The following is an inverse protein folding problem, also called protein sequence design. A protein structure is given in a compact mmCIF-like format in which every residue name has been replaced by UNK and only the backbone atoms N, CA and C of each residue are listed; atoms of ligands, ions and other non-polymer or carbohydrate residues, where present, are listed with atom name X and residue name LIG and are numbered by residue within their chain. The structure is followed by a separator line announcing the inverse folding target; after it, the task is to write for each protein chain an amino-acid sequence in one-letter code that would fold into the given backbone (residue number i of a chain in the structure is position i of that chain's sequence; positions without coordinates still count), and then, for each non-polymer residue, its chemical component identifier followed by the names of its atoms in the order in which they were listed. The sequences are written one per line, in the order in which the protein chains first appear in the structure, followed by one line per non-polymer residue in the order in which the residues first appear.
data_IF_382096579003
#
_entry.id   IF_382096579003
#
_cell.length_a   1.000
_cell.length_b   1.000
_cell.length_c   1.000
_cell.angle_alpha   90.00
_cell.angle_beta   90.00
_cell.angle_gamma   90.00
#
_symmetry.space_group_name_H-M   'P 1'
#
loop_
_entity.id
_entity.type
_entity.pdbx_description
1 polymer ?
#
# COMPACT_ATOMS: atom_id res chain seq x y z
N UNK A 1 -36.60 -2.25 82.40
CA UNK A 1 -35.05 -3.18 81.68
C UNK A 1 -35.03 -2.80 80.34
N UNK A 2 -36.74 -2.91 79.67
CA UNK A 2 -36.69 -3.03 78.03
C UNK A 2 -36.73 -1.31 77.44
N UNK A 3 -36.19 0.10 78.21
CA UNK A 3 -36.06 1.13 77.75
C UNK A 3 -34.39 1.28 77.71
N UNK A 4 -33.79 0.40 78.69
CA UNK A 4 -32.06 0.38 78.23
C UNK A 4 -31.92 0.05 77.27
N UNK A 5 -32.45 -0.73 76.49
CA UNK A 5 -32.30 -1.78 75.60
C UNK A 5 -32.38 -1.10 74.11
N UNK A 6 -33.40 -0.34 74.06
CA UNK A 6 -34.01 0.41 73.17
C UNK A 6 -32.95 1.41 73.37
N UNK A 7 -32.46 2.46 73.92
CA UNK A 7 -31.50 3.43 73.89
C UNK A 7 -30.29 3.04 73.72
N UNK A 8 -30.02 1.53 74.07
CA UNK A 8 -28.62 1.21 73.09
C UNK A 8 -28.96 0.65 71.74
N UNK A 9 -30.12 0.19 71.20
CA UNK A 9 -30.21 -0.18 69.77
C UNK A 9 -30.37 1.49 69.11
N UNK A 10 -30.87 2.23 69.31
CA UNK A 10 -30.93 3.61 68.71
C UNK A 10 -29.84 4.12 68.97
N UNK A 11 -28.64 3.90 69.87
CA UNK A 11 -27.41 4.56 69.90
C UNK A 11 -26.12 4.15 68.73
N UNK A 12 -26.61 2.59 69.04
CA UNK A 12 -25.88 1.62 67.87
C UNK A 12 -26.27 2.30 66.31
N UNK A 13 -28.10 2.10 66.27
CA UNK A 13 -28.54 2.68 65.18
C UNK A 13 -27.96 4.13 64.09
N UNK A 14 -27.84 4.91 65.17
CA UNK A 14 -28.03 6.43 65.03
C UNK A 14 -25.67 6.43 64.24
N UNK A 15 -25.05 5.63 65.47
CA UNK A 15 -23.86 5.63 64.92
C UNK A 15 -23.60 4.59 63.79
N UNK A 16 -24.26 3.65 63.62
CA UNK A 16 -24.10 3.52 62.08
C UNK A 16 -24.52 3.93 61.31
N UNK A 17 -25.46 5.06 61.06
CA UNK A 17 -25.94 5.97 60.48
C UNK A 17 -25.06 6.95 59.93
N UNK A 18 -24.40 6.94 60.84
CA UNK A 18 -23.13 8.23 60.78
C UNK A 18 -21.74 7.74 60.24
N UNK A 19 -21.89 6.91 59.64
CA UNK A 19 -20.65 6.21 58.71
C UNK A 19 -20.47 7.55 57.71
N UNK A 20 -19.38 8.11 57.82
CA UNK A 20 -19.30 9.65 56.81
C UNK A 20 -19.03 8.90 55.40
N UNK A 21 -19.61 9.00 54.39
CA UNK A 21 -19.46 9.45 53.32
C UNK A 21 -17.91 9.86 52.61
N UNK A 22 -16.83 9.21 53.34
CA UNK A 22 -15.47 9.12 52.65
C UNK A 22 -15.72 9.00 51.20
N UNK A 23 -15.63 10.84 50.59
CA UNK A 23 -14.90 10.10 48.73
C UNK A 23 -13.20 10.30 49.02
N UNK A 24 -12.70 9.38 49.39
CA UNK A 24 -11.51 8.73 49.02
C UNK A 24 -10.42 9.33 47.91
N UNK A 25 -11.10 9.69 47.03
CA UNK A 25 -10.82 10.48 45.79
C UNK A 25 -10.26 11.83 46.17
N UNK A 26 -10.97 12.48 46.28
CA UNK A 26 -10.82 14.12 46.78
C UNK A 26 -9.87 14.56 47.42
N UNK A 27 -9.22 15.22 47.03
CA UNK A 27 -7.63 16.18 47.59
C UNK A 27 -7.81 17.42 47.49
N UNK A 28 -7.69 18.18 48.81
CA UNK A 28 -7.68 19.50 48.74
C UNK A 28 -6.47 20.17 48.34
N UNK A 29 -5.91 20.84 47.35
CA UNK A 29 -4.78 21.46 47.21
C UNK A 29 -4.60 22.91 47.37
N UNK A 30 -3.80 23.68 47.51
CA UNK A 30 -3.49 24.90 47.44
C UNK A 30 -2.86 26.02 46.69
N UNK A 31 -3.76 26.69 46.18
CA UNK A 31 -2.84 27.13 45.10
C UNK A 31 -1.43 28.47 45.62
N UNK A 32 -0.61 28.75 44.50
CA UNK A 32 0.39 30.17 45.05
C UNK A 32 -0.27 31.34 45.77
N UNK A 33 -1.72 31.20 45.31
CA UNK A 33 -2.54 32.38 46.06
C UNK A 33 -3.53 32.25 47.30
N UNK A 34 -3.01 31.29 47.57
CA UNK A 34 -3.56 30.42 49.21
C UNK A 34 -5.33 29.89 48.97
N UNK A 35 -5.61 29.60 47.72
CA UNK A 35 -7.12 29.01 47.54
C UNK A 35 -7.16 28.34 47.42
N UNK A 36 -7.71 27.33 48.00
CA UNK A 36 -8.43 25.81 48.21
C UNK A 36 -9.11 25.21 47.14
N UNK A 37 -8.20 24.93 46.38
CA UNK A 37 -9.09 23.98 45.15
C UNK A 37 -9.13 22.60 45.56
N UNK A 38 -10.45 21.84 45.36
CA UNK A 38 -10.54 20.14 45.59
C UNK A 38 -10.53 19.25 44.33
N UNK A 39 -9.58 18.67 44.03
CA UNK A 39 -9.06 17.91 43.03
C UNK A 39 -9.59 16.16 42.62
N UNK A 40 -10.34 16.29 42.04
CA UNK A 40 -10.21 14.15 42.07
C UNK A 40 -9.52 13.78 41.77
N UNK A 41 -8.50 13.02 42.18
CA UNK A 41 -7.64 11.60 41.76
C UNK A 41 -7.83 10.98 41.08
N UNK A 42 -7.58 11.04 39.40
CA UNK A 42 -8.08 9.89 38.93
C UNK A 42 -7.37 8.32 39.06
N UNK A 43 -8.03 7.23 39.38
CA UNK A 43 -7.39 6.07 39.07
C UNK A 43 -7.32 5.49 38.60
N UNK A 44 -6.30 4.75 38.34
CA UNK A 44 -6.39 3.84 37.18
C UNK A 44 -6.26 2.17 37.64
N UNK A 45 -6.89 1.02 37.18
CA UNK A 45 -7.23 0.31 37.51
C UNK A 45 -6.86 -0.82 36.22
N UNK A 46 -6.20 -2.27 36.94
CA UNK A 46 -5.94 -3.31 35.63
C UNK A 46 -6.95 -4.82 36.31
N UNK A 47 -8.03 -4.75 35.81
CA UNK A 47 -8.87 -6.02 36.39
C UNK A 47 -9.33 -6.93 35.32
N UNK A 48 -10.00 -8.07 35.35
CA UNK A 48 -11.06 -8.39 34.28
C UNK A 48 -12.01 -8.70 34.71
N UNK A 49 -12.52 -7.89 36.03
CA UNK A 49 -13.65 -7.10 36.24
C UNK A 49 -13.84 -5.83 36.44
N UNK A 50 -14.77 -5.26 35.77
CA UNK A 50 -15.65 -4.13 35.79
C UNK A 50 -15.25 -3.31 36.99
N UNK A 51 -14.42 -1.91 37.32
CA UNK A 51 -14.08 -2.09 38.52
C UNK A 51 -15.84 -0.47 39.21
N UNK A 52 -16.36 -0.85 40.09
CA UNK A 52 -17.16 -0.72 41.21
C UNK A 52 -16.82 1.01 41.52
N UNK A 53 -17.78 1.69 41.44
CA UNK A 53 -18.10 3.45 41.74
C UNK A 53 -17.25 3.47 41.40
N UNK A 54 -16.74 4.08 39.88
CA UNK A 54 -16.10 4.64 39.04
C UNK A 54 -15.94 6.68 39.36
N UNK A 55 -15.60 7.27 39.14
CA UNK A 55 -15.01 8.30 39.05
C UNK A 55 -15.09 9.04 37.24
N UNK A 56 -15.48 10.31 37.39
CA UNK A 56 -15.16 11.03 36.20
C UNK A 56 -13.84 11.11 35.41
N UNK A 57 -13.45 10.03 34.50
CA UNK A 57 -12.33 10.28 34.26
C UNK A 57 -11.08 8.76 34.52
N UNK A 58 -11.64 8.17 35.33
CA UNK A 58 -11.20 7.18 35.63
C UNK A 58 -10.62 6.12 34.65
N UNK A 59 -9.48 5.17 34.57
CA UNK A 59 -9.20 4.67 33.36
C UNK A 59 -9.08 3.46 34.01
N UNK A 60 -9.55 2.31 33.22
CA UNK A 60 -9.40 0.88 33.58
C UNK A 60 -9.16 0.25 32.24
N UNK A 61 -8.07 -0.48 32.51
CA UNK A 61 -7.20 -1.69 31.93
C UNK A 61 -7.92 -2.86 31.63
N UNK A 62 -8.81 -3.39 31.09
CA UNK A 62 -9.28 -4.44 30.91
C UNK A 62 -8.64 -5.47 30.28
N UNK A 63 -8.18 -6.40 31.06
CA UNK A 63 -7.73 -7.51 30.93
C UNK A 63 -8.53 -9.26 30.75
N UNK A 64 -9.71 -8.81 30.87
CA UNK A 64 -10.27 -9.89 30.22
C UNK A 64 -9.90 -11.01 29.28
N UNK A 65 -9.26 -10.28 28.06
CA UNK A 65 -8.01 -10.88 27.06
C UNK A 65 -6.71 -10.56 27.71
N UNK A 66 -5.97 -11.65 28.28
CA UNK A 66 -4.62 -11.04 28.74
C UNK A 66 -3.84 -11.05 27.17
N UNK A 67 -4.34 -10.74 26.33
CA UNK A 67 -3.35 -10.57 25.04
C UNK A 67 -3.62 -9.48 24.23
N UNK A 68 -4.95 -9.05 25.08
CA UNK A 68 -5.73 -7.57 23.84
C UNK A 68 -5.97 -6.82 25.24
N UNK A 69 -5.01 -6.42 25.97
CA UNK A 69 -6.21 -5.50 27.19
C UNK A 69 -6.32 -4.63 26.59
N UNK A 70 -7.78 -3.94 27.12
CA UNK A 70 -8.31 -2.25 26.45
C UNK A 70 -8.65 -1.29 27.14
N UNK A 71 -7.85 -0.56 27.02
CA UNK A 71 -8.03 0.67 27.61
C UNK A 71 -9.71 1.57 27.58
N UNK A 72 -10.24 1.73 28.87
CA UNK A 72 -11.41 2.41 28.53
C UNK A 72 -10.86 3.80 29.85
N UNK A 73 -12.07 4.70 29.74
CA UNK A 73 -12.28 5.73 30.01
C UNK A 73 -13.89 6.03 31.36
N UNK A 74 -13.59 6.17 32.07
CA UNK A 74 -14.99 6.12 33.15
C UNK A 74 -15.73 7.56 32.35
N UNK A 75 -16.73 7.63 31.78
CA UNK A 75 -17.54 9.44 31.56
C UNK A 75 -19.17 8.80 32.25
N UNK A 76 -18.75 9.58 32.97
CA UNK A 76 -20.40 10.01 34.01
C UNK A 76 -20.83 10.22 33.92
N UNK A 77 -21.16 11.27 32.29
CA UNK A 77 -22.26 11.69 31.36
C UNK A 77 -22.97 10.46 30.81
N UNK A 78 -22.33 9.58 30.50
CA UNK A 78 -23.08 8.78 29.40
C UNK A 78 -23.34 7.08 30.44
N UNK A 79 -22.58 7.52 31.99
CA UNK A 79 -22.34 6.63 33.25
C UNK A 79 -22.13 5.40 32.54
N UNK A 80 -20.96 5.38 31.90
CA UNK A 80 -20.57 3.82 31.22
C UNK A 80 -19.28 4.11 30.92
N UNK A 81 -17.87 2.86 30.85
CA UNK A 81 -16.70 2.92 30.64
C UNK A 81 -16.96 2.92 28.75
N UNK A 82 -16.32 3.98 28.28
CA UNK A 82 -15.65 4.25 27.40
C UNK A 82 -14.64 3.64 26.67
N UNK A 83 -14.79 2.32 25.57
CA UNK A 83 -13.05 2.21 25.10
C UNK A 83 -12.88 3.31 24.46
N UNK A 84 -11.46 3.57 24.94
CA UNK A 84 -10.96 4.68 23.85
C UNK A 84 -10.80 3.53 22.45
N UNK A 85 -11.39 3.72 21.72
CA UNK A 85 -11.25 3.55 19.89
C UNK A 85 -10.78 4.80 18.89
N UNK A 86 -9.60 4.72 18.91
CA UNK A 86 -8.94 6.10 18.10
C UNK A 86 -9.66 5.31 16.68
N UNK A 87 -10.53 6.55 16.08
CA UNK A 87 -11.27 6.35 14.53
C UNK A 87 -9.87 7.08 14.10
N UNK A 88 -9.28 7.70 14.16
CA UNK A 88 -8.28 8.49 13.59
C UNK A 88 -6.93 8.83 14.17
N UNK A 89 -5.97 8.85 13.64
CA UNK A 89 -4.61 9.19 13.91
C UNK A 89 -4.47 10.30 12.93
N UNK A 90 -4.00 11.76 13.78
CA UNK A 90 -4.06 13.21 12.60
C UNK A 90 -2.70 14.29 13.60
N UNK A 91 -2.26 14.81 12.74
CA UNK A 91 -0.95 15.46 13.48
C UNK A 91 -1.40 16.97 13.88
N UNK A 92 -0.94 17.82 13.90
CA UNK A 92 -1.07 19.13 14.87
C UNK A 92 -2.14 20.11 13.98
N UNK A 93 -1.85 20.39 12.31
CA UNK A 93 -2.41 21.28 11.99
C UNK A 93 -3.98 20.95 11.22
N UNK A 94 -3.61 18.86 11.16
CA UNK A 94 -5.02 18.28 11.32
C UNK A 94 -5.05 18.13 9.91
N UNK A 95 -4.14 18.15 8.75
CA UNK A 95 -4.04 18.12 7.33
C UNK A 95 -3.90 16.90 6.83
N UNK A 96 -3.04 16.16 8.06
CA UNK A 96 -2.20 14.71 7.95
C UNK A 96 -2.75 13.96 8.67
N UNK A 97 -3.27 12.63 7.97
CA UNK A 97 -4.05 11.98 9.22
C UNK A 97 -4.27 9.95 8.68
N UNK A 98 -4.41 9.24 9.49
CA UNK A 98 -5.26 7.83 9.32
C UNK A 98 -6.42 7.66 9.97
N UNK A 99 -7.36 7.21 9.18
CA UNK A 99 -8.50 6.70 9.41
C UNK A 99 -8.87 5.28 9.16
N UNK A 100 -10.35 5.04 9.83
CA UNK A 100 -10.58 3.56 9.83
C UNK A 100 -11.83 3.75 9.65
N UNK A 101 -12.50 4.76 9.44
CA UNK A 101 -14.33 4.48 9.49
C UNK A 101 -14.32 6.47 9.19
N UNK A 102 -14.91 6.39 7.59
CA UNK A 102 -15.27 8.32 7.47
C UNK A 102 -16.95 8.41 7.90
N UNK A 103 -17.35 7.46 7.61
CA UNK A 103 -19.31 7.12 7.96
C UNK A 103 -19.15 5.78 8.56
N UNK A 104 -20.37 5.89 8.96
CA UNK A 104 -20.96 4.25 10.16
C UNK A 104 -20.44 3.07 9.00
N UNK A 105 -19.95 2.24 9.42
CA UNK A 105 -20.00 0.79 9.06
C UNK A 105 -19.27 0.80 7.27
N UNK A 106 -18.30 1.41 7.17
CA UNK A 106 -17.56 1.97 5.37
C UNK A 106 -16.68 0.82 5.35
N UNK A 107 -16.30 0.24 6.64
CA UNK A 107 -15.28 -0.62 6.94
C UNK A 107 -13.86 -0.56 5.13
N UNK A 108 -13.65 1.07 5.50
CA UNK A 108 -12.35 1.89 4.94
C UNK A 108 -11.30 2.24 5.70
N UNK A 109 -9.90 1.85 5.33
CA UNK A 109 -8.77 2.57 6.42
C UNK A 109 -8.29 3.10 4.90
N UNK A 110 -7.78 4.67 5.02
CA UNK A 110 -7.04 5.54 4.65
C UNK A 110 -6.00 6.20 5.01
N UNK A 111 -5.63 6.93 4.41
CA UNK A 111 -4.10 7.59 4.39
C UNK A 111 -4.56 9.13 3.37
N UNK A 112 -4.23 10.25 4.35
CA UNK A 112 -4.10 11.41 4.05
C UNK A 112 -3.31 12.60 4.41
N UNK A 113 -2.66 13.66 3.51
CA UNK A 113 -1.84 14.29 3.53
C UNK A 113 -2.32 15.60 3.10
N UNK A 114 -2.01 16.60 3.94
CA UNK A 114 -2.61 18.08 3.19
C UNK A 114 -4.40 18.11 2.36
N UNK A 115 -4.56 17.15 3.36
CA UNK A 115 -6.21 16.93 3.50
C UNK A 115 -7.16 16.38 2.36
N UNK A 116 -5.68 15.84 1.41
CA UNK A 116 -5.97 14.87 0.50
C UNK A 116 -6.22 13.23 0.58
N UNK A 117 -6.98 12.53 0.30
CA UNK A 117 -6.72 10.82 0.44
C UNK A 117 -5.79 10.37 -1.14
N UNK A 118 -5.13 9.48 0.12
CA UNK A 118 -3.48 9.21 -0.60
C UNK A 118 -3.78 7.98 -1.28
N UNK A 119 -4.06 7.11 -0.20
CA UNK A 119 -4.04 5.34 -0.33
C UNK A 119 -5.58 5.73 0.81
N UNK A 120 -5.93 3.97 -0.18
CA UNK A 120 -7.51 3.70 0.98
C UNK A 120 -7.26 2.01 0.65
N UNK A 121 -7.71 1.39 1.68
CA UNK A 121 -7.49 -0.47 1.63
C UNK A 121 -9.63 -0.29 2.02
N UNK A 122 -10.16 -0.61 0.93
CA UNK A 122 -11.87 -0.90 0.84
C UNK A 122 -12.05 -2.19 1.08
N UNK A 123 -13.82 -2.34 1.75
CA UNK A 123 -14.06 -3.24 2.49
C UNK A 123 -13.97 -5.25 1.88
N UNK A 124 -13.99 -5.12 0.54
CA UNK A 124 -13.16 -5.87 -0.86
C UNK A 124 -11.38 -6.07 -0.18
N UNK A 125 -10.71 -5.39 0.61
CA UNK A 125 -9.50 -5.97 0.89
C UNK A 125 -8.47 -5.20 -0.25
N UNK A 126 -9.39 -4.37 -1.43
CA UNK A 126 -8.06 -3.80 -2.18
C UNK A 126 -7.76 -2.43 -2.18
N UNK A 127 -6.52 -2.60 -2.76
CA UNK A 127 -5.40 -1.65 -1.89
C UNK A 127 -5.35 -0.32 -3.16
N UNK A 128 -6.07 1.00 -3.07
CA UNK A 128 -5.59 1.98 -3.96
C UNK A 128 -4.85 2.79 -3.36
N UNK A 129 -4.06 3.42 -4.36
CA UNK A 129 -3.17 4.74 -4.06
C UNK A 129 -3.53 5.49 -5.15
N UNK A 130 -3.88 6.96 -4.86
CA UNK A 130 -4.45 7.56 -5.60
C UNK A 130 -5.58 8.27 -6.11
N UNK A 131 -6.40 6.65 -5.82
CA UNK A 131 -7.65 6.75 -6.45
C UNK A 131 -8.47 6.29 -5.00
N UNK A 132 -9.94 6.93 -4.94
CA UNK A 132 -10.57 6.77 -3.63
C UNK A 132 -12.00 5.71 -4.02
N UNK A 133 -12.00 5.32 -5.17
CA UNK A 133 -12.65 4.43 -5.97
C UNK A 133 -12.36 3.00 -6.97
N UNK A 134 -10.91 2.25 -6.31
CA UNK A 134 -10.31 1.34 -6.75
C UNK A 134 -11.17 0.23 -7.77
N UNK A 135 -10.50 -0.15 -8.94
CA UNK A 135 -11.45 -1.07 -10.00
C UNK A 135 -11.88 -2.37 -8.80
N UNK A 136 -12.79 -2.84 -8.75
CA UNK A 136 -13.07 -4.07 -8.06
C UNK A 136 -12.17 -5.37 -8.81
N UNK A 137 -11.89 -5.21 -9.77
CA UNK A 137 -10.90 -6.46 -10.20
C UNK A 137 -9.55 -6.49 -9.62
N UNK A 138 -8.85 -5.54 -9.19
CA UNK A 138 -7.46 -4.82 -9.11
C UNK A 138 -7.41 -5.20 -7.51
N UNK A 139 -6.06 -5.66 -6.92
CA UNK A 139 -5.77 -5.92 -5.46
C UNK A 139 -5.23 -4.61 -5.05
N UNK A 140 -4.67 -4.04 -6.46
CA UNK A 140 -3.58 -2.58 -6.24
C UNK A 140 -4.23 -1.81 -7.46
N UNK A 141 -4.55 -0.49 -7.32
CA UNK A 141 -5.46 -0.17 -8.05
C UNK A 141 -4.27 1.47 -7.91
N UNK A 142 -3.53 1.70 -8.92
CA UNK A 142 -2.31 2.76 -9.02
C UNK A 142 -2.95 3.95 -9.93
N UNK A 143 -3.37 5.48 -9.20
CA UNK A 143 -3.36 6.57 -10.09
C UNK A 143 -2.86 7.60 -9.91
N UNK A 144 -2.95 8.84 -10.51
CA UNK A 144 -2.33 9.73 -10.11
C UNK A 144 -2.58 11.00 -10.80
N UNK A 145 -2.67 12.09 -10.86
CA UNK A 145 -3.05 13.53 -11.63
C UNK A 145 -1.98 14.38 -12.22
N UNK A 146 -0.97 13.48 -11.19
CA UNK A 146 0.41 14.15 -11.92
C UNK A 146 1.42 14.07 -13.01
N UNK A 147 0.43 12.47 -13.56
CA UNK A 147 1.18 12.05 -14.78
C UNK A 147 2.28 11.12 -14.38
N UNK A 148 2.57 10.81 -13.43
CA UNK A 148 3.60 10.00 -12.97
C UNK A 148 3.62 8.52 -13.42
N UNK A 149 4.40 7.91 -14.12
CA UNK A 149 4.48 6.23 -14.32
C UNK A 149 5.13 5.50 -12.81
N UNK A 150 4.41 3.84 -12.85
CA UNK A 150 4.75 3.27 -12.05
C UNK A 150 6.38 2.24 -12.07
N UNK A 151 6.85 3.08 -11.17
CA UNK A 151 8.42 2.21 -10.95
C UNK A 151 8.45 1.44 -10.49
N UNK A 152 8.73 -0.05 -11.12
CA UNK A 152 9.15 -1.00 -11.04
C UNK A 152 10.16 -1.46 -10.20
N UNK A 153 10.34 -2.70 -9.08
CA UNK A 153 11.13 -2.88 -8.27
C UNK A 153 12.45 -3.05 -9.40
N UNK A 154 13.70 -2.27 -9.06
CA UNK A 154 14.94 -2.42 -9.67
C UNK A 154 15.80 -3.05 -9.50
N UNK A 155 16.63 -4.35 -9.97
CA UNK A 155 17.60 -4.83 -9.44
C UNK A 155 18.47 -4.85 -10.97
N UNK A 156 19.78 -5.30 -10.53
CA UNK A 156 21.27 -4.92 -11.42
C UNK A 156 20.89 -6.16 -12.69
N UNK A 157 20.49 -6.97 -12.58
CA UNK A 157 20.43 -8.09 -13.63
C UNK A 157 18.61 -9.35 -12.96
N UNK A 158 18.29 -9.61 -13.55
CA UNK A 158 16.90 -10.41 -13.57
C UNK A 158 17.40 -12.10 -12.23
N UNK A 159 18.65 -12.32 -12.65
CA UNK A 159 19.05 -13.57 -11.97
C UNK A 159 19.79 -13.13 -10.49
N UNK A 160 19.36 -11.74 -9.99
CA UNK A 160 19.50 -11.51 -8.43
C UNK A 160 18.16 -11.45 -7.58
N UNK A 161 17.32 -12.11 -8.45
CA UNK A 161 15.95 -12.25 -7.63
C UNK A 161 16.15 -13.99 -7.43
N UNK A 162 16.44 -13.98 -6.48
CA UNK A 162 17.11 -15.46 -6.12
C UNK A 162 15.86 -16.50 -5.85
N UNK A 163 14.70 -16.12 -5.84
CA UNK A 163 13.40 -17.07 -5.41
C UNK A 163 12.22 -16.34 -6.26
N UNK A 164 12.34 -16.35 -7.39
CA UNK A 164 11.65 -15.48 -8.63
C UNK A 164 10.48 -16.97 -9.06
N UNK A 165 9.31 -15.52 -8.50
CA UNK A 165 7.83 -16.75 -8.92
C UNK A 165 6.85 -16.10 -9.92
N UNK A 166 6.61 -16.86 -11.10
CA UNK A 166 5.93 -16.51 -12.11
C UNK A 166 4.67 -15.28 -11.68
N UNK A 167 5.05 -14.22 -12.70
CA UNK A 167 3.90 -13.17 -12.34
C UNK A 167 4.38 -12.07 -12.04
N UNK A 168 5.84 -11.97 -11.83
CA UNK A 168 6.95 -11.13 -11.02
C UNK A 168 7.17 -10.04 -11.97
N UNK A 169 7.45 -8.69 -11.91
CA UNK A 169 7.77 -7.73 -12.90
C UNK A 169 8.99 -6.87 -11.95
N UNK A 170 9.66 -6.24 -12.55
CA UNK A 170 10.80 -5.81 -12.69
C UNK A 170 11.99 -5.02 -13.50
N UNK A 171 12.42 -4.10 -13.15
CA UNK A 171 13.30 -3.42 -13.95
C UNK A 171 14.74 -3.69 -13.78
N UNK A 172 15.69 -4.02 -15.03
CA UNK A 172 17.22 -4.13 -15.13
C UNK A 172 17.81 -3.36 -15.52
N UNK A 173 18.41 -2.71 -14.49
CA UNK A 173 19.40 -1.50 -14.52
C UNK A 173 20.47 -1.58 -14.95
N UNK A 174 20.79 -2.63 -15.06
CA UNK A 174 22.33 -3.25 -16.50
C UNK A 174 21.33 -3.32 -17.94
N UNK A 175 20.64 -3.87 -17.85
CA UNK A 175 20.31 -4.39 -19.60
C UNK A 175 19.38 -3.76 -19.78
N UNK A 176 18.80 -2.75 -18.88
CA UNK A 176 18.31 -0.89 -19.03
C UNK A 176 16.40 -1.48 -19.62
N UNK A 177 16.15 -2.83 -19.35
CA UNK A 177 15.00 -3.34 -19.69
C UNK A 177 14.04 -3.58 -18.53
N UNK A 178 12.72 -4.31 -19.00
CA UNK A 178 11.47 -5.07 -17.84
C UNK A 178 11.76 -6.02 -18.81
N UNK A 179 11.12 -6.92 -17.21
CA UNK A 179 11.24 -8.11 -17.47
C UNK A 179 9.84 -8.83 -16.58
N UNK A 180 9.01 -9.77 -17.19
CA UNK A 180 8.28 -10.66 -16.37
C UNK A 180 8.70 -11.97 -16.47
N UNK A 181 8.46 -12.55 -15.30
CA UNK A 181 8.84 -14.03 -14.68
C UNK A 181 7.51 -14.74 -15.43
N UNK A 182 8.02 -15.09 -16.39
CA UNK A 182 6.69 -16.64 -16.98
C UNK A 182 7.35 -17.89 -17.31
N UNK A 183 6.74 -18.75 -17.14
CA UNK A 183 7.09 -20.19 -17.35
C UNK A 183 8.52 -20.54 -16.81
N UNK A 184 9.01 -19.99 -15.54
CA UNK A 184 10.17 -20.25 -14.62
C UNK A 184 11.62 -19.63 -15.42
N UNK A 185 10.81 -18.33 -16.39
CA UNK A 185 12.32 -17.98 -17.09
C UNK A 185 11.80 -16.52 -16.64
N UNK A 186 13.11 -15.67 -16.51
CA UNK A 186 12.71 -13.79 -17.10
C UNK A 186 12.19 -13.71 -18.39
N UNK A 187 11.49 -13.21 -18.83
CA UNK A 187 11.44 -12.68 -20.33
C UNK A 187 11.24 -11.23 -19.98
N UNK A 188 12.44 -10.39 -21.41
CA UNK A 188 12.16 -9.35 -21.35
C UNK A 188 10.75 -8.62 -21.97
N UNK A 189 10.47 -7.40 -21.45
CA UNK A 189 9.08 -7.06 -21.85
C UNK A 189 9.96 -5.55 -23.19
N UNK A 190 10.58 -6.72 -24.29
CA UNK A 190 10.94 -5.84 -25.34
C UNK A 190 10.09 -5.94 -26.09
N UNK A 191 10.73 -4.10 -27.07
CA UNK A 191 9.94 -3.80 -28.50
C UNK A 191 10.99 -3.56 -29.05
N UNK A 192 10.70 -4.35 -30.59
CA UNK A 192 11.68 -4.69 -31.66
C UNK A 192 11.68 -3.12 -32.21
N UNK A 193 13.03 -2.32 -31.67
CA UNK A 193 13.31 -1.01 -32.47
C UNK A 193 13.98 -1.09 -33.94
N UNK A 194 12.74 -0.88 -34.86
CA UNK A 194 12.99 -1.07 -36.08
C UNK A 194 13.69 0.47 -36.70
N UNK A 195 14.67 0.45 -37.33
CA UNK A 195 14.71 1.74 -38.09
C UNK A 195 15.77 1.30 -39.42
N UNK A 196 16.11 2.81 -39.77
CA UNK A 196 16.76 2.61 -41.24
C UNK A 196 16.13 1.40 -42.20
N UNK A 197 15.03 1.77 -42.25
CA UNK A 197 14.22 1.00 -43.35
C UNK A 197 14.54 1.35 -44.77
N UNK A 198 15.52 0.75 -45.85
CA UNK A 198 15.74 1.19 -46.61
C UNK A 198 15.26 0.11 -47.74
N UNK A 199 14.25 0.32 -48.94
CA UNK A 199 13.59 -0.71 -49.73
C UNK A 199 14.38 -0.12 -51.39
N UNK A 200 14.62 -2.08 -51.93
CA UNK A 200 15.18 -1.63 -52.94
C UNK A 200 14.31 -2.05 -54.10
N UNK A 201 14.16 -2.40 -55.33
CA UNK A 201 13.77 -3.22 -56.40
C UNK A 201 14.96 -4.22 -56.87
N UNK A 202 14.56 -5.17 -57.54
CA UNK A 202 15.57 -6.38 -57.30
C UNK A 202 15.55 -5.42 -59.04
N UNK A 203 17.23 -6.58 -59.59
CA UNK A 203 17.28 -6.35 -60.79
C UNK A 203 17.81 -7.49 -61.45
N UNK A 204 17.97 -7.39 -62.72
CA UNK A 204 18.70 -8.53 -63.34
C UNK A 204 18.08 -9.65 -63.56
N UNK A 205 18.36 -10.67 -63.29
CA UNK A 205 18.44 -12.50 -62.38
C UNK A 205 17.04 -11.85 -60.80
N UNK A 206 17.13 -11.02 -60.62
CA UNK A 206 16.20 -10.65 -59.23
C UNK A 206 15.14 -10.00 -59.20
N UNK A 207 15.07 -9.66 -60.80
CA UNK A 207 14.05 -8.60 -61.23
C UNK A 207 12.47 -8.51 -60.36
N UNK A 208 12.29 -9.61 -60.05
CA UNK A 208 11.33 -10.53 -59.04
C UNK A 208 10.88 -10.08 -57.79
N UNK A 209 12.27 -9.60 -57.46
CA UNK A 209 12.07 -9.46 -55.52
C UNK A 209 12.26 -7.88 -55.42
N UNK A 210 11.92 -7.59 -54.20
CA UNK A 210 12.05 -6.67 -53.46
C UNK A 210 12.86 -6.94 -52.28
N UNK A 211 13.96 -5.61 -52.10
CA UNK A 211 14.81 -6.04 -50.88
C UNK A 211 14.38 -4.56 -49.79
N UNK A 212 14.06 -5.56 -48.55
CA UNK A 212 13.78 -4.47 -47.33
C UNK A 212 15.13 -5.06 -46.39
N UNK A 213 16.15 -3.73 -46.71
CA UNK A 213 17.42 -3.51 -45.44
C UNK A 213 16.38 -2.69 -44.56
N UNK A 214 16.75 -3.17 -43.20
CA UNK A 214 16.38 -2.58 -41.78
C UNK A 214 17.10 -3.01 -41.04
N UNK A 215 17.37 -2.33 -39.14
CA UNK A 215 18.31 -2.28 -38.49
C UNK A 215 16.89 -3.06 -37.46
N UNK A 216 17.13 -3.93 -36.90
CA UNK A 216 16.23 -4.35 -35.88
C UNK A 216 17.12 -4.47 -34.61
N UNK A 217 16.80 -3.83 -33.66
CA UNK A 217 17.77 -3.50 -32.16
C UNK A 217 19.12 -3.82 -32.25
N UNK A 218 19.56 -2.69 -33.52
CA UNK A 218 20.68 -2.57 -33.50
C UNK A 218 21.87 -3.53 -34.71
N UNK A 219 21.12 -4.30 -35.02
CA UNK A 219 21.32 -5.45 -35.96
C UNK A 219 20.68 -5.83 -37.02
N UNK A 220 21.67 -5.57 -38.17
CA UNK A 220 20.89 -5.17 -39.40
C UNK A 220 19.95 -7.02 -39.92
N UNK A 221 19.24 -6.72 -40.75
CA UNK A 221 18.52 -7.74 -41.36
C UNK A 221 18.12 -6.93 -42.72
N UNK A 222 18.63 -7.99 -43.82
CA UNK A 222 17.47 -7.91 -45.59
C UNK A 222 16.84 -8.77 -45.74
N UNK A 223 15.46 -8.63 -45.84
CA UNK A 223 14.46 -9.31 -46.16
C UNK A 223 14.46 -9.53 -47.92
N UNK A 224 14.24 -10.41 -48.45
CA UNK A 224 13.84 -10.78 -49.93
C UNK A 224 13.08 -11.14 -49.88
N UNK A 225 11.77 -10.69 -50.41
CA UNK A 225 10.62 -11.28 -51.08
C UNK A 225 10.08 -10.94 -52.34
N UNK A 226 9.46 -12.00 -53.08
CA UNK A 226 8.91 -12.00 -54.39
C UNK A 226 7.46 -10.94 -54.72
N UNK A 227 8.06 -10.16 -55.85
CA UNK A 227 6.52 -9.84 -55.83
C UNK A 227 5.44 -10.32 -56.34
N UNK A 228 5.53 -11.62 -56.84
CA UNK A 228 4.29 -11.84 -57.21
C UNK A 228 3.29 -13.10 -55.77
N UNK A 229 4.44 -13.04 -54.94
CA UNK A 229 4.30 -13.99 -53.87
C UNK A 229 4.78 -13.37 -52.97
N UNK A 230 4.26 -12.98 -51.85
CA UNK A 230 4.84 -12.06 -51.00
C UNK A 230 5.13 -13.12 -50.06
N UNK A 231 4.65 -14.51 -49.96
CA UNK A 231 4.74 -15.47 -49.18
C UNK A 231 6.47 -16.21 -49.30
N UNK A 232 6.69 -15.98 -50.16
CA UNK A 232 7.82 -16.38 -50.57
C UNK A 232 9.32 -15.19 -50.57
N UNK A 233 9.49 -15.31 -49.17
CA UNK A 233 10.53 -14.78 -48.30
C UNK A 233 11.44 -15.23 -48.12
N UNK A 234 12.44 -14.94 -48.05
CA UNK A 234 13.95 -15.64 -47.38
C UNK A 234 14.80 -14.07 -46.45
N UNK A 235 15.39 -14.25 -45.91
CA UNK A 235 16.16 -13.59 -44.89
C UNK A 235 17.70 -13.46 -44.91
N UNK A 236 18.43 -12.30 -45.20
CA UNK A 236 20.01 -12.19 -44.48
C UNK A 236 20.39 -11.50 -43.01
N UNK A 237 21.53 -11.71 -42.62
CA UNK A 237 21.44 -11.38 -41.30
C UNK A 237 22.78 -11.60 -41.10
N UNK A 238 23.36 -10.94 -39.87
CA UNK A 238 24.90 -11.07 -39.24
C UNK A 238 25.21 -12.59 -39.48
N UNK A 239 24.12 -13.37 -38.93
CA UNK A 239 24.44 -14.89 -38.60
C UNK A 239 24.69 -15.45 -40.01
N UNK A 240 23.99 -15.77 -40.59
CA UNK A 240 24.62 -15.82 -42.23
C UNK A 240 24.94 -15.22 -43.44
N UNK A 241 25.90 -14.48 -42.93
CA UNK A 241 26.72 -12.95 -43.94
C UNK A 241 27.64 -12.72 -42.57
N UNK A 242 28.41 -13.53 -42.14
CA UNK A 242 29.26 -12.83 -40.73
C UNK A 242 30.42 -12.01 -41.60
N UNK A 243 30.34 -11.65 -42.88
CA UNK A 243 31.76 -10.95 -43.49
C UNK A 243 31.21 -9.33 -43.49
N UNK A 244 29.71 -9.21 -43.24
CA UNK A 244 28.59 -8.12 -43.67
C UNK A 244 28.63 -7.73 -41.83
N UNK A 245 29.15 -6.47 -41.93
CA UNK A 245 29.42 -6.00 -40.41
C UNK A 245 28.40 -4.95 -39.99
N UNK A 246 28.19 -4.56 -41.18
CA UNK A 246 26.85 -3.16 -41.50
C UNK A 246 25.95 -3.13 -42.11
N UNK A 247 24.82 -2.47 -41.89
CA UNK A 247 23.54 -2.60 -43.13
C UNK A 247 24.04 -2.56 -44.25
N UNK A 248 23.68 -3.41 -44.75
CA UNK A 248 23.69 -3.03 -46.56
C UNK A 248 22.90 -1.59 -47.16
N UNK A 249 23.25 -1.14 -47.81
CA UNK A 249 22.51 0.88 -47.86
C UNK A 249 22.43 0.54 -49.32
N UNK A 250 23.12 -0.21 -50.21
CA UNK A 250 22.62 0.04 -51.35
C UNK A 250 21.86 -1.43 -52.37
N UNK A 251 21.53 -1.73 -53.36
CA UNK A 251 20.72 -2.24 -54.18
C UNK A 251 21.68 -3.96 -53.93
N UNK A 252 22.86 -3.44 -54.73
CA UNK A 252 24.29 -4.53 -55.16
C UNK A 252 24.49 -4.75 -54.11
N UNK A 253 24.11 -4.09 -52.71
CA UNK A 253 24.96 -5.24 -51.44
C UNK A 253 23.81 -5.70 -50.77
N UNK A 254 23.01 -5.86 -50.94
CA UNK A 254 21.57 -6.90 -50.79
C UNK A 254 21.73 -7.56 -51.43
N UNK A 255 22.06 -7.39 -52.92
CA UNK A 255 21.54 -8.91 -54.06
C UNK A 255 23.20 -9.55 -54.15
N UNK A 256 24.39 -9.02 -53.63
CA UNK A 256 25.44 -9.90 -53.12
C UNK A 256 24.91 -10.79 -51.49
N UNK A 257 24.13 -11.08 -50.91
CA UNK A 257 24.01 -11.44 -49.33
C UNK A 257 23.59 -12.96 -50.05
N UNK A 258 23.82 -13.82 -48.93
CA UNK A 258 22.96 -15.28 -48.70
C UNK A 258 22.03 -15.14 -48.36
N UNK A 259 21.05 -15.87 -48.69
CA UNK A 259 19.85 -15.72 -48.18
C UNK A 259 19.08 -16.74 -47.88
N UNK A 260 18.41 -17.40 -46.77
CA UNK A 260 17.93 -18.53 -46.00
C UNK A 260 16.35 -18.49 -45.29
#
# INVERSE_FOLDING_TARGET
MFFKIIIKFLIFLFCAICIQKSFAQEVRVINNKGTINTLVKNKYTTSNIEPIDPLEGDIWFDNTDSINIITKIYDKTSTSWLKINLKKLQDDDGDTSISIEKITDEDIIRFQTLGTERMLINSLGNVAIGNSNPYAQAILDLTNTQKFGFLLPTELKPIDILTPTDGMLMYSSQNKNAYLRAGNAWKPITFNSVTNELIFEGTGADSNFYYVSLIINNDWKVIKYNKSDVNVELEATISNNAGQTSQPTTLTECQALTYN
#
